data_IF_996770612894
#
_entry.id   IF_996770612894
#
_cell.length_a   1.000
_cell.length_b   1.000
_cell.length_c   1.000
_cell.angle_alpha   90.00
_cell.angle_beta   90.00
_cell.angle_gamma   90.00
#
_symmetry.space_group_name_H-M   'P 1'
#
loop_
_entity.id
_entity.type
_entity.pdbx_description
1 polymer ?
#
# COMPACT_ATOMS: atom_id res chain seq x y z
N UNK A 1 72.24 -8.84 -21.54
CA UNK A 1 70.55 -8.84 -21.33
C UNK A 1 69.86 -9.46 -20.24
N UNK A 2 68.95 -8.99 -19.93
CA UNK A 2 67.93 -9.71 -18.84
C UNK A 2 66.62 -9.36 -19.23
N UNK A 3 66.05 -10.61 -19.95
CA UNK A 3 64.90 -10.54 -20.52
C UNK A 3 64.04 -10.74 -18.37
N UNK A 4 63.38 -9.70 -18.68
CA UNK A 4 62.35 -9.57 -17.07
C UNK A 4 60.97 -9.86 -17.79
N UNK A 5 60.21 -11.30 -17.34
CA UNK A 5 59.39 -11.72 -17.70
C UNK A 5 58.36 -11.04 -16.89
N UNK A 6 57.24 -10.27 -17.02
CA UNK A 6 56.37 -9.81 -16.27
C UNK A 6 55.53 -10.62 -16.65
N UNK A 7 54.98 -11.85 -15.43
CA UNK A 7 53.91 -12.04 -15.40
C UNK A 7 52.68 -11.13 -15.01
N UNK A 8 51.82 -10.87 -15.54
CA UNK A 8 50.38 -10.11 -15.43
C UNK A 8 49.36 -11.17 -14.54
N UNK A 9 49.51 -11.37 -13.18
CA UNK A 9 48.52 -11.92 -12.38
C UNK A 9 47.02 -11.12 -13.12
N UNK A 10 46.12 -12.07 -14.02
CA UNK A 10 45.45 -11.42 -14.24
C UNK A 10 44.42 -11.72 -12.59
N UNK A 11 43.81 -10.76 -11.47
CA UNK A 11 43.29 -10.51 -10.93
C UNK A 11 41.70 -10.51 -11.39
N UNK A 12 41.23 -12.12 -11.59
CA UNK A 12 40.22 -11.71 -11.81
C UNK A 12 39.39 -11.93 -10.09
N UNK A 13 38.95 -10.56 -10.21
CA UNK A 13 38.08 -10.52 -9.32
C UNK A 13 36.52 -10.84 -9.52
N UNK A 14 36.33 -11.80 -9.33
CA UNK A 14 34.88 -12.61 -8.69
C UNK A 14 34.52 -11.17 -7.79
N UNK A 15 33.37 -10.32 -8.38
CA UNK A 15 32.63 -9.79 -7.77
C UNK A 15 31.26 -10.75 -7.83
N UNK A 16 31.28 -11.40 -6.69
CA UNK A 16 30.04 -12.17 -6.60
C UNK A 16 29.22 -10.66 -5.96
N UNK A 17 27.88 -10.91 -7.21
CA UNK A 17 26.52 -9.97 -6.64
C UNK A 17 26.25 -10.60 -5.36
N UNK A 18 26.38 -9.71 -4.42
CA UNK A 18 25.69 -9.47 -3.69
C UNK A 18 24.26 -8.73 -3.61
N UNK A 19 23.42 -10.29 -3.60
CA UNK A 19 21.84 -9.77 -3.59
C UNK A 19 21.56 -9.18 -2.10
N UNK A 20 20.30 -7.89 -2.25
CA UNK A 20 20.30 -7.41 -1.22
C UNK A 20 19.21 -8.60 -0.35
N UNK A 21 19.66 -8.78 1.09
CA UNK A 21 18.70 -9.46 1.52
C UNK A 21 17.78 -9.46 2.06
N UNK A 22 17.32 -8.31 2.37
CA UNK A 22 15.64 -7.75 2.73
C UNK A 22 14.50 -7.11 1.61
N UNK A 23 14.98 -7.30 0.29
CA UNK A 23 13.85 -7.91 -0.76
C UNK A 23 14.53 -9.06 -1.97
N UNK A 24 13.74 -9.43 -2.71
CA UNK A 24 13.83 -10.23 -3.68
C UNK A 24 14.24 -9.39 -4.64
N UNK A 25 14.89 -9.57 -5.21
CA UNK A 25 15.44 -9.08 -6.79
C UNK A 25 14.39 -9.58 -7.62
N UNK A 26 14.36 -9.06 -9.23
CA UNK A 26 13.87 -9.33 -10.11
C UNK A 26 14.41 -10.92 -10.78
N UNK A 27 15.66 -10.97 -10.39
CA UNK A 27 16.10 -12.24 -11.33
C UNK A 27 15.94 -13.30 -9.88
N UNK A 28 16.04 -12.99 -8.81
CA UNK A 28 15.64 -14.54 -7.72
C UNK A 28 13.98 -14.88 -7.86
N UNK A 29 13.57 -13.36 -8.53
CA UNK A 29 11.59 -13.62 -8.53
C UNK A 29 11.59 -14.65 -9.83
N UNK A 30 12.31 -14.53 -10.73
CA UNK A 30 12.18 -15.10 -11.90
C UNK A 30 13.04 -16.50 -11.91
N UNK A 31 13.70 -17.17 -11.06
CA UNK A 31 14.09 -18.36 -10.51
C UNK A 31 13.83 -19.14 -9.40
N UNK A 32 12.69 -18.12 -8.46
CA UNK A 32 12.18 -18.30 -7.71
C UNK A 32 11.23 -19.65 -7.92
N UNK A 33 11.22 -20.87 -7.05
CA UNK A 33 10.49 -21.98 -7.28
C UNK A 33 9.25 -21.45 -6.71
N UNK A 34 8.28 -20.58 -6.07
CA UNK A 34 7.22 -19.93 -6.08
C UNK A 34 7.24 -18.74 -5.49
N UNK A 35 7.40 -18.20 -6.95
CA UNK A 35 7.46 -16.67 -6.76
C UNK A 35 6.17 -16.01 -6.14
N UNK A 36 4.94 -16.52 -6.27
CA UNK A 36 3.59 -15.93 -5.73
C UNK A 36 3.84 -16.29 -4.56
N UNK A 37 3.96 -16.75 -3.55
CA UNK A 37 4.81 -16.86 -2.31
C UNK A 37 4.96 -15.67 -1.76
N UNK A 38 6.70 -15.40 -2.39
CA UNK A 38 7.22 -14.56 -2.28
C UNK A 38 6.63 -13.13 -2.11
N UNK A 39 6.15 -12.90 -2.83
CA UNK A 39 5.14 -11.68 -3.32
C UNK A 39 3.89 -11.62 -2.20
N UNK A 40 3.72 -12.50 -1.85
CA UNK A 40 2.39 -12.27 -0.96
C UNK A 40 3.10 -12.45 0.73
N UNK A 41 4.08 -13.09 0.91
CA UNK A 41 5.08 -12.62 2.29
C UNK A 41 5.60 -11.30 2.70
N UNK A 42 5.35 -10.89 1.35
CA UNK A 42 5.94 -9.42 1.23
C UNK A 42 5.13 -8.75 1.90
N UNK A 43 3.64 -8.48 0.81
CA UNK A 43 2.28 -8.12 1.21
C UNK A 43 1.98 -8.22 2.54
N UNK A 44 2.12 -9.26 2.98
CA UNK A 44 1.80 -10.03 5.03
C UNK A 44 3.11 -8.54 5.56
N UNK A 45 4.08 -8.73 5.39
CA UNK A 45 5.33 -7.69 5.75
C UNK A 45 4.80 -6.14 6.31
N UNK A 46 4.14 -6.09 4.73
CA UNK A 46 3.86 -4.43 5.34
C UNK A 46 2.53 -4.00 5.82
N UNK A 47 1.93 -5.15 6.45
CA UNK A 47 0.91 -4.92 7.15
C UNK A 47 1.38 -5.03 9.08
N UNK A 48 2.68 -5.51 8.94
CA UNK A 48 3.03 -5.45 10.69
C UNK A 48 4.94 -4.67 10.42
N UNK A 49 5.50 -4.21 9.43
CA UNK A 49 6.23 -3.24 9.47
C UNK A 49 6.74 -1.78 9.65
N UNK A 50 7.33 -1.65 10.15
CA UNK A 50 7.72 -0.03 10.17
C UNK A 50 7.62 0.46 8.66
N UNK A 51 6.33 1.74 8.37
CA UNK A 51 6.21 2.13 7.19
C UNK A 51 7.41 3.13 7.65
N UNK A 52 8.27 3.71 7.08
CA UNK A 52 8.83 4.64 6.77
C UNK A 52 8.65 5.68 5.39
N UNK A 53 7.74 7.04 6.14
CA UNK A 53 7.74 8.13 5.49
C UNK A 53 8.70 8.80 4.80
N UNK A 54 9.28 8.98 4.02
CA UNK A 54 10.33 10.18 3.50
C UNK A 54 11.38 9.65 4.46
N UNK A 55 11.76 8.64 4.52
CA UNK A 55 12.94 8.19 5.29
C UNK A 55 13.18 8.17 6.84
N UNK A 56 11.79 8.60 7.42
CA UNK A 56 11.57 9.22 8.79
C UNK A 56 10.96 7.65 9.37
N UNK A 57 11.24 7.32 10.75
CA UNK A 57 10.81 6.12 11.72
C UNK A 57 9.95 6.96 12.68
N UNK A 58 8.91 6.94 12.78
CA UNK A 58 7.91 7.46 13.63
C UNK A 58 7.52 6.58 14.51
N UNK A 59 6.51 7.01 15.70
CA UNK A 59 6.12 6.01 16.74
C UNK A 59 4.94 5.62 15.77
N UNK A 60 3.74 6.19 15.47
CA UNK A 60 2.94 5.73 14.60
C UNK A 60 2.91 4.75 13.32
N UNK A 61 4.06 4.24 12.49
CA UNK A 61 4.44 4.39 11.27
C UNK A 61 4.63 2.65 11.19
N UNK A 62 3.73 1.70 12.42
CA UNK A 62 4.01 0.59 12.37
C UNK A 62 2.55 -0.49 11.88
N UNK A 63 2.64 0.47 10.50
CA UNK A 63 1.59 -0.62 9.54
C UNK A 63 0.20 -0.49 9.78
N UNK A 64 -0.48 -1.69 9.39
CA UNK A 64 -1.57 -1.68 9.79
C UNK A 64 -2.23 -1.43 11.20
N UNK A 65 -1.47 -2.01 12.15
CA UNK A 65 -2.01 -1.90 13.56
C UNK A 65 -1.87 -0.35 13.91
N UNK A 66 -1.37 0.25 13.19
CA UNK A 66 -0.88 1.48 13.26
C UNK A 66 -2.20 2.68 12.96
N UNK A 67 -2.60 2.06 11.66
CA UNK A 67 -3.57 2.73 11.10
C UNK A 67 -4.91 2.85 11.94
N UNK A 68 -4.81 1.15 12.70
CA UNK A 68 -6.66 1.01 13.74
C UNK A 68 -6.16 1.57 14.64
N UNK A 69 -5.00 1.89 15.11
CA UNK A 69 -5.13 2.72 16.53
C UNK A 69 -5.12 3.80 15.95
N UNK A 70 -4.78 4.68 15.11
CA UNK A 70 -5.16 6.47 14.36
C UNK A 70 -6.61 6.31 14.53
N UNK A 71 -7.11 5.45 14.15
CA UNK A 71 -8.63 5.61 14.07
C UNK A 71 -9.61 5.66 15.00
N UNK A 72 -8.94 4.67 15.78
CA UNK A 72 -9.60 4.77 17.44
C UNK A 72 -9.35 5.90 18.44
N UNK A 73 -8.29 6.70 18.15
CA UNK A 73 -7.87 8.01 18.69
C UNK A 73 -9.04 8.56 18.05
N UNK A 74 -8.67 8.93 16.64
CA UNK A 74 -9.77 9.75 15.80
C UNK A 74 -11.34 9.79 16.05
N UNK A 75 -11.68 8.43 16.08
CA UNK A 75 -12.85 8.01 16.45
C UNK A 75 -13.66 8.41 18.28
N UNK A 76 -12.33 8.65 19.11
CA UNK A 76 -12.82 9.06 20.24
C UNK A 76 -12.90 7.40 21.21
N UNK A 77 -12.36 6.12 20.67
CA UNK A 77 -12.72 5.22 21.25
C UNK A 77 -11.43 4.83 22.28
N UNK A 78 -10.09 5.34 21.88
CA UNK A 78 -9.09 5.84 22.61
C UNK A 78 -8.73 6.50 22.93
N UNK A 79 -8.57 7.07 25.00
CA UNK A 79 -8.71 8.47 24.70
C UNK A 79 -7.06 8.66 25.06
N UNK A 80 -6.51 9.58 24.37
CA UNK A 80 -4.96 10.15 24.63
C UNK A 80 -4.52 11.74 25.74
N UNK A 81 -4.33 10.97 26.63
CA UNK A 81 -4.35 12.09 28.01
C UNK A 81 -3.09 12.68 28.06
N UNK A 82 -1.96 11.89 27.43
CA UNK A 82 -0.35 13.12 27.50
C UNK A 82 -0.48 13.61 26.54
N UNK A 83 0.24 15.02 26.62
CA UNK A 83 0.09 15.91 25.81
C UNK A 83 1.38 16.00 24.91
N UNK A 84 2.14 14.85 25.63
CA UNK A 84 3.69 14.67 24.83
C UNK A 84 3.24 13.25 23.69
N UNK A 85 2.14 12.84 23.64
CA UNK A 85 2.10 12.05 22.74
C UNK A 85 2.05 12.33 21.23
N UNK A 86 2.62 11.90 20.34
CA UNK A 86 2.67 12.07 18.98
C UNK A 86 1.17 11.96 18.07
N UNK A 87 0.50 11.04 18.73
CA UNK A 87 -1.10 10.95 18.59
C UNK A 87 -1.77 12.28 19.22
N UNK A 88 -1.92 12.38 20.13
CA UNK A 88 -2.74 13.97 20.79
C UNK A 88 -2.57 14.97 19.57
N UNK A 89 -1.13 14.78 18.79
CA UNK A 89 -1.27 16.08 18.14
C UNK A 89 -1.55 16.33 17.03
N UNK A 90 -2.20 15.11 16.66
CA UNK A 90 -3.31 14.95 15.20
C UNK A 90 -5.20 15.26 15.62
N UNK A 91 -5.19 15.27 17.15
CA UNK A 91 -6.42 15.47 17.53
C UNK A 91 -6.46 16.96 17.82
N UNK A 92 -5.26 17.31 18.23
CA UNK A 92 -5.32 18.97 18.88
C UNK A 92 -5.24 20.23 17.93
N UNK A 93 -4.03 19.58 16.64
CA UNK A 93 -3.78 20.69 15.87
C UNK A 93 -4.50 20.01 14.49
N UNK A 94 -5.02 20.73 13.84
CA UNK A 94 -5.90 20.63 12.79
C UNK A 94 -4.74 20.56 11.76
N UNK A 95 -3.38 21.25 11.66
CA UNK A 95 -2.10 20.95 10.89
C UNK A 95 -1.62 19.70 11.18
N UNK A 96 -1.61 18.72 12.00
CA UNK A 96 -1.19 17.75 12.10
C UNK A 96 -2.06 16.58 11.29
N UNK A 97 -3.40 17.20 10.40
CA UNK A 97 -4.32 16.25 9.75
C UNK A 97 -3.34 16.26 8.21
N UNK A 98 -3.12 17.00 7.88
CA UNK A 98 -2.07 16.76 6.42
C UNK A 98 -1.06 15.90 6.66
N UNK A 99 0.11 15.56 7.50
CA UNK A 99 0.56 14.36 7.91
C UNK A 99 0.03 13.05 8.12
N UNK A 100 -1.21 12.81 9.04
CA UNK A 100 -1.66 12.06 8.88
C UNK A 100 -1.97 11.87 7.51
N UNK A 101 -2.81 12.67 6.63
CA UNK A 101 -3.90 12.56 5.04
C UNK A 101 -2.36 11.78 5.01
N UNK A 102 -1.20 12.49 4.62
CA UNK A 102 -0.11 12.19 3.66
C UNK A 102 0.53 10.76 4.12
N UNK A 103 0.43 10.25 5.39
CA UNK A 103 0.98 9.09 5.63
C UNK A 103 0.11 8.20 5.66
N UNK A 104 -0.97 8.13 6.11
CA UNK A 104 -2.21 7.01 5.80
C UNK A 104 -2.41 7.10 4.28
N UNK A 105 -2.24 8.31 3.34
CA UNK A 105 -2.68 7.93 2.09
C UNK A 105 -1.12 7.14 1.48
N UNK A 106 0.07 7.57 1.68
CA UNK A 106 1.17 6.76 1.24
C UNK A 106 1.03 5.36 1.75
N UNK A 107 0.73 5.07 3.03
CA UNK A 107 0.71 3.45 3.49
C UNK A 107 -0.14 2.57 2.73
N UNK A 108 -1.36 3.32 2.52
CA UNK A 108 -2.68 2.13 1.77
C UNK A 108 -1.89 2.58 0.18
N UNK A 109 -1.85 3.30 -1.03
CA UNK A 109 -1.07 3.32 -1.76
C UNK A 109 -0.19 2.26 -1.91
N UNK A 110 0.49 2.50 -0.89
CA UNK A 110 2.01 1.19 -1.39
C UNK A 110 1.19 -0.06 -1.11
N UNK A 111 0.21 -0.64 -0.41
CA UNK A 111 -0.46 -1.83 -0.01
C UNK A 111 -1.20 -2.12 -1.61
N UNK A 112 -1.92 -1.11 -2.20
CA UNK A 112 -2.55 -0.98 -3.40
C UNK A 112 -1.41 -1.08 -4.43
N UNK A 113 -0.18 -0.45 -4.38
CA UNK A 113 0.65 -0.82 -5.75
C UNK A 113 1.09 -2.18 -5.75
N UNK A 114 1.83 -2.66 -4.17
CA UNK A 114 1.99 -4.05 -4.17
C UNK A 114 1.01 -4.76 -4.56
N UNK A 115 0.09 -4.72 -4.30
CA UNK A 115 -1.39 -5.68 -4.79
C UNK A 115 -1.41 -5.67 -5.91
N UNK A 116 -1.44 -4.44 -7.09
CA UNK A 116 -1.28 -4.35 -8.69
C UNK A 116 -0.35 -5.03 -9.15
N UNK A 117 0.75 -5.18 -8.83
CA UNK A 117 1.84 -5.97 -8.99
C UNK A 117 1.76 -7.35 -9.23
N UNK A 118 1.23 -8.10 -7.95
CA UNK A 118 0.66 -9.23 -7.76
C UNK A 118 -0.69 -9.84 -8.78
N UNK A 119 -1.61 -9.09 -8.89
CA UNK A 119 -2.77 -8.95 -9.52
C UNK A 119 -2.28 -8.97 -11.60
N UNK A 120 -1.07 -8.20 -11.85
CA UNK A 120 -0.72 -7.97 -13.19
C UNK A 120 -0.21 -9.63 -13.58
N UNK A 121 1.17 -9.37 -12.56
CA UNK A 121 1.58 -11.38 -12.72
C UNK A 121 0.59 -12.07 -12.90
N UNK A 122 -0.07 -12.39 -11.94
CA UNK A 122 -0.94 -13.93 -11.58
C UNK A 122 -2.36 -14.14 -12.00
N UNK A 123 -2.61 -12.86 -12.31
CA UNK A 123 -4.00 -12.85 -12.61
C UNK A 123 -4.82 -13.58 -14.22
N UNK A 124 -3.79 -13.42 -14.43
CA UNK A 124 -3.79 -14.47 -16.42
C UNK A 124 -2.37 -16.32 -15.99
N UNK A 125 -2.47 -16.22 -14.81
CA UNK A 125 -1.89 -17.56 -14.57
C UNK A 125 -2.59 -18.57 -14.16
N UNK A 126 -1.89 -19.94 -14.27
CA UNK A 126 -2.69 -21.80 -14.10
C UNK A 126 -3.37 -21.52 -12.38
N UNK A 127 -3.82 -21.84 -12.03
CA UNK A 127 -5.15 -22.13 -11.17
C UNK A 127 -4.00 -21.71 -9.55
N UNK A 128 -2.71 -22.48 -9.46
CA UNK A 128 -2.17 -22.45 -8.16
C UNK A 128 -1.66 -21.00 -7.92
N UNK A 129 -1.22 -20.29 -9.29
CA UNK A 129 -0.65 -19.11 -9.18
C UNK A 129 -1.41 -17.72 -8.92
N UNK A 130 -2.80 -18.10 -9.82
CA UNK A 130 -4.40 -17.75 -9.93
C UNK A 130 -4.21 -17.18 -7.92
N UNK A 131 -4.31 -17.98 -7.20
CA UNK A 131 -4.69 -17.68 -5.70
C UNK A 131 -4.13 -16.93 -4.96
N UNK A 132 -2.92 -16.20 -5.71
CA UNK A 132 -2.21 -15.26 -5.55
C UNK A 132 -2.67 -14.09 -5.75
N UNK A 133 -2.82 -13.95 -7.30
CA UNK A 133 -3.80 -12.37 -7.56
C UNK A 133 -5.04 -12.47 -6.55
N UNK A 134 -5.85 -13.46 -6.27
CA UNK A 134 -7.38 -13.14 -5.50
C UNK A 134 -6.30 -13.08 -4.42
N UNK A 135 -5.85 -13.24 -3.23
CA UNK A 135 -5.44 -12.87 -2.24
C UNK A 135 -4.63 -11.29 -2.22
N UNK A 136 -4.17 -10.93 -3.58
CA UNK A 136 -3.78 -9.48 -3.19
C UNK A 136 -5.10 -9.13 -3.92
N UNK A 137 -5.92 -9.46 -4.91
CA UNK A 137 -7.29 -8.05 -4.71
C UNK A 137 -7.97 -8.47 -3.06
N UNK A 138 -7.99 -9.04 -2.36
CA UNK A 138 -8.53 -8.80 -1.16
C UNK A 138 -7.51 -8.05 -0.14
N UNK A 139 -6.42 -7.97 -0.60
CA UNK A 139 -5.44 -6.78 0.45
C UNK A 139 -5.77 -5.27 -0.39
N UNK A 140 -5.99 -5.08 -1.56
CA UNK A 140 -6.61 -4.32 -2.19
C UNK A 140 -8.12 -3.93 -1.87
N UNK A 141 -8.94 -4.31 -1.48
CA UNK A 141 -10.26 -4.34 -1.36
C UNK A 141 -10.09 -3.84 -0.30
N UNK A 142 -9.54 -4.07 1.08
CA UNK A 142 -9.14 -3.60 2.31
C UNK A 142 -8.72 -2.76 2.42
N UNK A 143 -7.67 -2.33 1.44
CA UNK A 143 -6.95 -1.05 1.21
C UNK A 143 -7.90 0.03 1.25
N UNK A 144 -9.17 0.08 -0.15
CA UNK A 144 -9.70 1.17 -0.40
C UNK A 144 -10.94 1.32 0.39
N UNK A 145 -11.65 -0.18 1.38
CA UNK A 145 -11.98 0.10 2.05
C UNK A 145 -11.90 1.06 3.13
N UNK A 146 -10.94 1.01 4.03
CA UNK A 146 -10.51 1.78 4.94
C UNK A 146 -9.94 2.96 4.56
N UNK A 147 -9.57 3.38 2.81
CA UNK A 147 -9.49 4.42 2.77
C UNK A 147 -10.87 5.27 2.67
N UNK A 148 -11.75 4.41 2.10
CA UNK A 148 -13.24 5.22 1.90
C UNK A 148 -13.66 5.85 2.86
N UNK A 149 -13.72 4.66 4.11
CA UNK A 149 -14.10 5.33 5.78
C UNK A 149 -13.71 6.77 5.91
N UNK A 150 -12.05 7.04 5.82
CA UNK A 150 -11.34 7.80 6.51
C UNK A 150 -11.65 9.06 5.24
N UNK A 151 -11.95 9.07 4.00
CA UNK A 151 -11.45 10.24 3.05
C UNK A 151 -13.16 10.81 2.46
N UNK A 152 -13.82 9.67 2.82
CA UNK A 152 -15.15 9.88 2.22
C UNK A 152 -16.00 10.90 2.81
N UNK A 153 -16.32 12.13 2.03
CA UNK A 153 -16.97 13.43 3.02
C UNK A 153 -18.23 12.93 2.98
N UNK A 154 -19.18 12.81 4.29
CA UNK A 154 -20.37 12.29 4.82
C UNK A 154 -20.83 13.47 5.09
N UNK A 155 -22.40 13.59 4.67
CA UNK A 155 -22.68 15.13 5.47
C UNK A 155 -22.90 14.83 6.82
N UNK A 156 -22.63 15.99 7.64
CA UNK A 156 -22.41 15.76 9.07
C UNK A 156 -23.54 16.49 9.66
N UNK A 157 -24.67 16.99 9.08
CA UNK A 157 -25.20 17.79 9.94
C UNK A 157 -24.84 19.11 10.02
N UNK A 158 -23.68 19.55 10.22
CA UNK A 158 -23.21 21.02 10.42
C UNK A 158 -23.33 21.41 8.65
N UNK A 159 -24.56 22.44 8.52
CA UNK A 159 -24.54 22.64 7.42
C UNK A 159 -23.39 23.86 6.96
N UNK A 160 -22.62 24.70 8.02
CA UNK A 160 -21.51 25.18 7.11
C UNK A 160 -19.75 24.41 6.72
N UNK A 161 -19.91 23.25 7.15
CA UNK A 161 -19.21 21.77 6.80
C UNK A 161 -20.06 21.66 5.29
N UNK A 162 -20.97 21.69 5.31
CA UNK A 162 -21.90 20.81 4.15
C UNK A 162 -21.83 21.80 2.95
N UNK A 163 -22.11 22.82 3.17
CA UNK A 163 -22.57 23.95 2.11
C UNK A 163 -20.56 23.89 1.79
N UNK A 164 -20.05 24.13 2.57
CA UNK A 164 -18.20 24.10 1.65
C UNK A 164 -17.54 22.92 0.95
N UNK A 165 -18.24 21.59 1.30
CA UNK A 165 -18.61 20.21 0.61
C UNK A 165 -19.01 20.71 -0.86
N UNK A 166 -20.53 20.85 -0.45
CA UNK A 166 -20.85 21.26 -2.19
C UNK A 166 -20.32 21.80 -2.96
N UNK A 167 -19.84 23.02 -2.17
CA UNK A 167 -18.93 24.15 -3.20
C UNK A 167 -17.64 23.61 -3.80
N UNK A 168 -17.16 22.97 -2.78
CA UNK A 168 -16.00 22.65 -3.56
C UNK A 168 -16.32 20.80 -4.28
N UNK A 169 -17.60 20.39 -4.40
CA UNK A 169 -17.89 19.14 -5.33
C UNK A 169 -17.02 17.84 -4.60
N UNK A 170 -16.71 18.17 -3.46
CA UNK A 170 -16.33 16.76 -2.34
C UNK A 170 -17.22 15.95 -2.17
N UNK A 171 -18.66 15.88 -1.73
CA UNK A 171 -19.53 15.44 -0.84
C UNK A 171 -19.58 13.89 -1.83
N UNK A 172 -19.98 12.81 -0.96
CA UNK A 172 -19.72 11.55 -1.68
C UNK A 172 -18.11 10.98 -2.45
N UNK A 173 -17.17 11.78 -2.22
CA UNK A 173 -15.98 11.49 -3.26
C UNK A 173 -14.90 10.58 -2.46
N UNK A 174 -14.40 9.26 -2.58
CA UNK A 174 -14.13 8.63 -1.76
C UNK A 174 -12.23 9.09 -2.34
N UNK A 175 -11.57 8.43 -2.87
CA UNK A 175 -10.02 8.48 -3.15
C UNK A 175 -9.90 7.69 -4.67
N UNK A 176 -8.82 7.82 -5.44
CA UNK A 176 -8.77 7.82 -7.05
C UNK A 176 -8.75 5.89 -6.97
N UNK A 177 -9.12 5.32 -8.02
CA UNK A 177 -8.98 4.29 -7.96
C UNK A 177 -7.96 3.92 -9.14
N UNK A 178 -6.69 3.26 -8.52
CA UNK A 178 -5.40 2.50 -9.71
C UNK A 178 -5.65 1.05 -9.34
N UNK A 179 -4.93 0.80 -10.68
CA UNK A 179 -5.34 -0.19 -10.90
C UNK A 179 -4.06 -1.02 -11.84
N UNK A 180 -3.87 -2.16 -11.86
CA UNK A 180 -2.85 -2.76 -12.36
C UNK A 180 -2.53 -2.34 -14.09
N UNK A 181 -4.10 -1.97 -14.36
CA UNK A 181 -3.64 -1.59 -15.87
C UNK A 181 -3.70 0.16 -16.03
N UNK A 182 -3.81 1.07 -14.97
CA UNK A 182 -3.43 2.36 -14.43
C UNK A 182 -2.16 2.78 -15.26
N UNK A 183 -2.11 3.70 -16.17
CA UNK A 183 -0.54 4.06 -16.50
C UNK A 183 -0.83 4.73 -15.90
N UNK A 184 1.03 5.51 -16.11
CA UNK A 184 1.62 7.01 -15.49
C UNK A 184 0.75 8.28 -15.79
N UNK A 185 0.48 7.99 -16.83
CA UNK A 185 -0.05 9.08 -17.85
C UNK A 185 -1.38 9.24 -17.02
N UNK A 186 -2.52 8.29 -16.60
CA UNK A 186 -3.49 8.38 -16.12
C UNK A 186 -3.50 8.53 -14.66
N UNK A 187 -2.63 8.18 -14.00
CA UNK A 187 -1.97 8.45 -12.25
C UNK A 187 -1.84 9.65 -12.23
N UNK A 188 -1.72 10.84 -12.89
CA UNK A 188 -1.18 12.11 -12.97
C UNK A 188 -2.87 12.87 -12.99
N UNK A 189 -3.52 12.55 -13.96
CA UNK A 189 -4.91 13.02 -13.43
C UNK A 189 -6.07 12.10 -13.29
N UNK A 190 -5.47 11.68 -12.11
CA UNK A 190 -6.72 10.34 -11.30
C UNK A 190 -7.88 10.86 -10.65
N UNK A 191 -9.12 11.09 -11.22
CA UNK A 191 -10.06 11.99 -9.97
C UNK A 191 -10.51 10.90 -8.73
N UNK A 192 -10.62 11.32 -7.83
CA UNK A 192 -11.53 10.79 -6.49
C UNK A 192 -12.48 10.28 -7.51
N UNK A 193 -12.75 9.12 -6.72
CA UNK A 193 -13.79 8.17 -7.32
C UNK A 193 -15.58 8.32 -6.31
N UNK A 194 -16.28 8.46 -7.05
CA UNK A 194 -17.77 8.61 -5.99
C UNK A 194 -17.91 7.67 -5.17
N UNK A 195 -18.30 7.31 -4.16
CA UNK A 195 -18.13 6.21 -3.01
C UNK A 195 -18.90 4.73 -4.00
N UNK A 196 -20.22 5.09 -4.84
CA UNK A 196 -20.74 4.22 -5.08
C UNK A 196 -19.94 3.44 -6.31
N UNK A 197 -19.03 4.17 -7.21
CA UNK A 197 -18.26 3.70 -8.02
C UNK A 197 -16.80 2.63 -7.36
N UNK A 198 -16.28 3.46 -6.15
CA UNK A 198 -15.47 2.61 -5.17
C UNK A 198 -16.24 1.19 -4.77
N UNK A 199 -17.42 1.33 -3.53
CA UNK A 199 -17.89 0.01 -3.59
C UNK A 199 -17.96 -0.88 -4.47
N UNK A 200 -18.50 -0.53 -5.88
CA UNK A 200 -18.57 -1.88 -6.75
C UNK A 200 -17.03 -2.41 -7.26
N UNK A 201 -16.26 -1.27 -6.99
CA UNK A 201 -14.76 -1.96 -7.74
C UNK A 201 -14.52 -2.68 -6.54
N UNK A 202 -14.47 -2.22 -5.02
CA UNK A 202 -14.57 -3.49 -3.97
C UNK A 202 -15.13 -4.71 -3.69
N UNK A 203 -16.36 -4.61 -4.42
CA UNK A 203 -16.85 -6.01 -4.24
C UNK A 203 -17.36 -6.57 -5.71
N UNK A 204 -16.69 -5.67 -6.72
CA UNK A 204 -15.76 -6.64 -7.92
C UNK A 204 -14.25 -7.54 -8.09
N UNK A 205 -13.35 -7.12 -6.78
CA UNK A 205 -12.45 -7.67 -6.37
C UNK A 205 -12.66 -8.38 -5.23
N UNK A 206 -13.43 -8.55 -4.47
CA UNK A 206 -13.23 -9.88 -3.41
C UNK A 206 -14.35 -10.93 -4.10
N UNK A 207 -15.41 -10.87 -5.15
CA UNK A 207 -15.50 -11.84 -5.56
C UNK A 207 -14.80 -12.36 -6.75
N UNK A 208 -13.66 -11.70 -7.22
CA UNK A 208 -12.67 -11.88 -7.60
C UNK A 208 -11.72 -13.08 -7.19
N UNK A 209 -11.43 -12.28 -5.76
CA UNK A 209 -10.61 -12.83 -4.82
C UNK A 209 -10.92 -14.26 -3.99
N UNK A 210 -12.74 -14.43 -3.91
CA UNK A 210 -12.98 -15.58 -3.79
C UNK A 210 -12.80 -16.62 -4.91
N UNK A 211 -13.23 -16.67 -5.86
CA UNK A 211 -13.23 -16.96 -7.23
C UNK A 211 -11.76 -18.15 -7.38
N UNK A 212 -10.79 -16.92 -7.68
CA UNK A 212 -9.11 -17.11 -7.44
C UNK A 212 -8.59 -18.24 -6.53
N UNK A 213 -8.84 -18.15 -5.60
CA UNK A 213 -8.71 -18.66 -4.56
C UNK A 213 -9.47 -19.74 -4.29
N UNK A 214 -10.62 -20.05 -5.23
CA UNK A 214 -11.36 -21.20 -4.41
C UNK A 214 -10.48 -22.28 -4.42
N UNK A 215 -10.56 -23.74 -3.76
CA UNK A 215 -9.50 -24.93 -3.54
C UNK A 215 -7.81 -24.81 -3.15
N UNK A 216 -7.83 -23.24 -3.19
CA UNK A 216 -6.45 -23.54 -3.23
C UNK A 216 -5.94 -23.48 -1.26
N UNK A 217 -5.21 -24.86 -0.84
CA UNK A 217 -4.70 -25.20 0.21
C UNK A 217 -3.27 -24.83 0.81
#
# INVERSE_FOLDING_TARGET
PFMILAASSLMQSCIEEEFPTDYATGEQMQTAKNPGKILLNGLNAKMVEQFSYNGAQVAYDWGYPSQMLIRDILGGDEPVSNVTNDYLAWIADGTSLNMFSLYTYSYYYDLVSNANNMVEKFGSADSDQKAYAGAARAYRALAYLDMTRMFEYKTTGFSSLDAQAEKNKVAGLTVPIVTEKTTAKESKNNPRAPFYTMYRFIQNDLKLAESEMKGFE
#
